data_IF_627931295631
#
_entry.id   IF_627931295631
#
_cell.length_a   1.000
_cell.length_b   1.000
_cell.length_c   1.000
_cell.angle_alpha   90.00
_cell.angle_beta   90.00
_cell.angle_gamma   90.00
#
_symmetry.space_group_name_H-M   'P 1'
#
loop_
_entity.id
_entity.type
_entity.pdbx_description
1 polymer ?
#
# COMPACT_ATOMS: atom_id res chain seq x y z
N UNK A 1 -62.63 14.99 48.09
CA UNK A 1 -62.69 14.04 46.61
C UNK A 1 -61.92 14.59 45.77
N UNK A 2 -60.81 13.59 45.47
CA UNK A 2 -59.81 14.03 44.75
C UNK A 2 -59.95 13.28 43.80
N UNK A 3 -59.95 13.15 42.20
CA UNK A 3 -59.44 12.70 41.31
C UNK A 3 -58.59 12.34 40.74
N UNK A 4 -58.24 11.07 40.25
CA UNK A 4 -56.24 10.21 39.92
C UNK A 4 -56.35 11.57 38.48
N UNK A 5 -54.74 11.68 38.36
CA UNK A 5 -54.70 12.38 37.18
C UNK A 5 -54.29 11.07 35.94
N UNK A 6 -54.78 10.72 35.30
CA UNK A 6 -53.77 9.56 34.24
C UNK A 6 -52.90 10.45 33.74
N UNK A 7 -51.53 10.17 33.61
CA UNK A 7 -50.65 10.20 33.17
C UNK A 7 -49.90 9.24 31.82
N UNK A 8 -50.37 9.87 30.82
CA UNK A 8 -50.22 8.95 29.38
C UNK A 8 -48.87 9.49 29.67
N UNK A 9 -47.99 8.21 29.29
CA UNK A 9 -46.69 7.94 28.92
C UNK A 9 -46.39 7.90 27.23
N UNK A 10 -46.59 9.15 26.66
CA UNK A 10 -46.63 9.13 25.14
C UNK A 10 -44.15 8.52 25.14
N UNK A 11 -44.64 7.42 24.91
CA UNK A 11 -43.31 6.68 23.86
C UNK A 11 -42.57 7.81 22.85
N UNK A 12 -41.43 8.24 23.47
CA UNK A 12 -40.57 9.16 22.40
C UNK A 12 -40.45 8.59 21.70
N UNK A 13 -40.85 7.14 20.47
CA UNK A 13 -40.17 6.52 19.51
C UNK A 13 -38.54 7.43 19.32
N UNK A 14 -37.63 7.44 19.73
CA UNK A 14 -36.45 7.66 19.39
C UNK A 14 -35.62 7.24 17.86
N UNK A 15 -36.43 8.50 16.87
CA UNK A 15 -35.40 7.97 15.46
C UNK A 15 -34.15 8.33 16.07
N UNK A 16 -33.03 7.21 16.19
CA UNK A 16 -31.96 7.26 15.91
C UNK A 16 -31.11 7.93 14.30
N UNK A 17 -31.38 9.18 14.46
CA UNK A 17 -30.82 9.50 13.60
C UNK A 17 -29.23 9.08 13.28
N UNK A 18 -29.69 8.04 12.14
CA UNK A 18 -28.11 7.44 11.80
C UNK A 18 -27.39 8.95 11.13
N UNK A 19 -26.39 8.59 11.88
CA UNK A 19 -24.80 9.55 11.40
C UNK A 19 -24.96 9.89 9.77
N UNK A 20 -24.65 10.54 8.90
CA UNK A 20 -24.32 10.75 7.81
C UNK A 20 -22.98 10.17 7.82
N UNK A 21 -22.90 8.64 6.93
CA UNK A 21 -21.29 8.28 7.08
C UNK A 21 -20.32 9.13 6.80
N UNK A 22 -19.69 8.93 7.94
CA UNK A 22 -18.33 9.77 7.77
C UNK A 22 -17.82 9.49 6.14
N UNK A 23 -17.78 10.99 5.88
CA UNK A 23 -16.83 10.53 4.37
C UNK A 23 -15.46 10.46 4.93
N UNK A 24 -14.92 9.12 4.70
CA UNK A 24 -13.40 9.14 4.21
C UNK A 24 -12.86 9.86 3.15
N UNK A 25 -12.10 11.12 3.28
CA UNK A 25 -11.51 11.96 2.45
C UNK A 25 -10.30 11.23 1.92
N UNK A 26 -9.70 10.38 3.23
CA UNK A 26 -8.07 9.73 2.80
C UNK A 26 -8.35 8.10 1.75
N UNK A 27 -9.43 8.11 0.53
CA UNK A 27 -9.32 7.49 -0.27
C UNK A 27 -8.38 7.49 -1.32
N UNK A 28 -8.11 6.14 -2.17
CA UNK A 28 -7.09 6.39 -3.28
C UNK A 28 -7.71 7.14 -4.30
N UNK A 29 -6.40 7.95 -4.78
CA UNK A 29 -6.41 9.35 -5.47
C UNK A 29 -5.20 9.08 -6.36
N UNK A 30 -5.77 8.62 -7.80
CA UNK A 30 -4.74 9.01 -8.90
C UNK A 30 -4.62 10.47 -9.35
N UNK A 31 -3.17 11.45 -9.68
CA UNK A 31 -3.08 12.39 -10.22
C UNK A 31 -1.54 12.22 -11.10
N UNK A 32 -2.53 12.97 -12.41
CA UNK A 32 -1.40 12.76 -13.54
C UNK A 32 -0.60 13.91 -12.98
N UNK A 33 0.46 13.26 -13.18
CA UNK A 33 1.78 14.46 -13.65
C UNK A 33 1.61 15.76 -14.66
N UNK A 34 0.75 15.66 -15.57
CA UNK A 34 0.65 16.54 -16.94
C UNK A 34 -0.10 16.72 -17.61
N UNK A 35 -1.25 15.68 -17.15
CA UNK A 35 -2.27 15.60 -18.02
C UNK A 35 -3.56 14.63 -17.57
N UNK A 36 -4.49 14.44 -18.52
CA UNK A 36 -5.35 13.32 -18.05
C UNK A 36 -4.82 12.45 -18.64
N UNK A 37 -5.26 11.14 -17.80
CA UNK A 37 -4.90 9.76 -17.98
C UNK A 37 -6.13 8.62 -17.76
N UNK A 38 -5.75 7.28 -18.24
CA UNK A 38 -7.41 6.55 -17.85
C UNK A 38 -6.38 5.77 -17.21
N UNK A 39 -7.16 4.89 -16.30
CA UNK A 39 -7.41 3.68 -15.48
C UNK A 39 -7.91 2.48 -15.78
N UNK A 40 -7.14 1.38 -16.06
CA UNK A 40 -7.83 0.14 -16.15
C UNK A 40 -7.52 -1.19 -15.20
N UNK A 41 -8.05 -1.72 -14.88
CA UNK A 41 -7.57 -3.10 -14.08
C UNK A 41 -7.43 -4.36 -15.51
N UNK A 42 -6.56 -4.84 -15.25
CA UNK A 42 -6.46 -6.24 -16.76
C UNK A 42 -7.56 -7.29 -16.55
N UNK A 43 -8.10 -6.95 -15.01
CA UNK A 43 -9.12 -7.88 -15.07
C UNK A 43 -10.00 -7.51 -13.67
N UNK A 44 -10.96 -8.12 -13.77
CA UNK A 44 -12.00 -7.71 -11.98
C UNK A 44 -11.18 -8.98 -11.31
N UNK A 45 -10.77 -8.75 -10.21
CA UNK A 45 -10.16 -9.63 -9.27
C UNK A 45 -10.16 -8.95 -7.88
N UNK A 46 -11.50 -8.20 -7.68
CA UNK A 46 -11.70 -7.91 -6.17
C UNK A 46 -13.12 -8.46 -5.67
N UNK A 47 -12.99 -8.98 -4.52
CA UNK A 47 -14.83 -9.87 -4.07
C UNK A 47 -15.77 -8.66 -3.48
N UNK A 48 -16.15 -7.78 -3.35
CA UNK A 48 -17.05 -6.74 -3.03
C UNK A 48 -17.05 -5.99 -4.74
N UNK A 49 -17.36 -4.69 -4.02
CA UNK A 49 -17.86 -3.33 -4.78
C UNK A 49 -16.42 -2.50 -4.67
N UNK A 50 -16.34 -1.95 -6.10
CA UNK A 50 -15.58 -0.38 -6.19
C UNK A 50 -16.11 0.38 -6.99
N UNK A 51 -15.70 1.68 -6.36
CA UNK A 51 -16.65 2.82 -7.63
C UNK A 51 -15.20 3.70 -7.24
N UNK A 52 -15.75 4.18 -8.76
CA UNK A 52 -14.78 5.36 -9.07
C UNK A 52 -15.49 6.92 -9.25
N UNK A 53 -14.69 7.90 -9.24
CA UNK A 53 -15.24 9.38 -8.88
C UNK A 53 -14.13 9.90 -9.64
N UNK A 54 -14.57 10.96 -10.33
CA UNK A 54 -13.53 12.52 -11.22
C UNK A 54 -13.40 13.54 -9.98
N UNK A 55 -14.95 13.57 -9.44
CA UNK A 55 -15.75 14.91 -8.49
C UNK A 55 -15.19 14.51 -7.24
N UNK A 56 -15.26 13.80 -6.40
CA UNK A 56 -15.20 13.09 -5.17
C UNK A 56 -16.44 13.22 -4.64
N UNK A 57 -17.33 13.16 -5.38
CA UNK A 57 -18.75 13.39 -5.11
C UNK A 57 -19.82 12.40 -5.48
N UNK A 58 -19.51 12.05 -6.99
CA UNK A 58 -20.31 11.10 -7.67
C UNK A 58 -19.45 10.23 -7.74
N UNK A 59 -20.06 8.79 -7.09
CA UNK A 59 -19.69 7.52 -7.36
C UNK A 59 -19.94 6.52 -8.15
N UNK A 60 -19.30 6.16 -9.23
CA UNK A 60 -19.78 4.60 -10.15
C UNK A 60 -19.08 4.11 -9.85
N UNK A 61 -19.82 2.52 -9.58
CA UNK A 61 -19.36 1.10 -9.86
C UNK A 61 -18.18 0.81 -10.89
N UNK A 62 -16.96 0.54 -10.60
CA UNK A 62 -16.42 0.46 -11.67
C UNK A 62 -16.00 -1.25 -11.66
N UNK A 63 -16.29 -1.62 -13.11
CA UNK A 63 -16.13 -3.08 -13.33
C UNK A 63 -14.32 -3.27 -14.32
N UNK A 64 -14.04 -2.34 -13.88
CA UNK A 64 -11.96 -2.71 -14.11
C UNK A 64 -12.04 -1.99 -14.98
N UNK A 65 -12.74 -1.81 -16.63
CA UNK A 65 -12.25 -1.18 -17.77
C UNK A 65 -11.96 0.00 -17.48
N UNK A 66 -11.49 0.73 -18.87
CA UNK A 66 -10.74 1.79 -18.70
C UNK A 66 -11.66 3.10 -18.48
N UNK A 67 -11.29 3.59 -17.50
CA UNK A 67 -12.19 4.96 -17.16
C UNK A 67 -10.77 6.45 -16.93
N UNK A 68 -11.60 7.37 -17.52
CA UNK A 68 -11.01 8.54 -18.14
C UNK A 68 -10.47 9.58 -16.58
N UNK A 69 -9.55 10.11 -15.80
CA UNK A 69 -9.34 11.19 -14.92
C UNK A 69 -9.90 12.58 -15.18
N UNK A 70 -10.53 13.18 -14.84
CA UNK A 70 -10.71 14.39 -15.35
C UNK A 70 -10.22 16.00 -14.47
N UNK A 71 -9.27 16.49 -15.35
CA UNK A 71 -8.48 17.23 -14.74
C UNK A 71 -7.66 17.07 -13.86
N UNK A 72 -6.72 15.86 -14.36
CA UNK A 72 -5.51 15.05 -13.54
C UNK A 72 -6.26 14.28 -12.24
N UNK A 73 -7.46 14.19 -12.27
CA UNK A 73 -7.72 13.32 -10.97
C UNK A 73 -8.90 12.39 -11.26
N UNK A 74 -8.44 10.98 -10.30
CA UNK A 74 -9.26 9.59 -10.63
C UNK A 74 -9.28 9.27 -8.66
N UNK A 75 -10.72 9.17 -8.36
CA UNK A 75 -10.59 8.71 -7.20
C UNK A 75 -10.95 7.12 -7.04
N UNK A 76 -10.77 6.13 -6.19
CA UNK A 76 -11.42 4.78 -5.97
C UNK A 76 -11.80 4.59 -4.52
N UNK A 77 -12.89 4.07 -4.27
CA UNK A 77 -13.25 3.63 -2.87
C UNK A 77 -13.95 1.97 -3.02
N UNK A 78 -13.64 1.25 -2.22
CA UNK A 78 -14.53 -0.51 -1.98
C UNK A 78 -15.53 -0.42 -0.71
N UNK A 79 -16.22 -1.62 -1.27
CA UNK A 79 -16.72 -1.94 -0.04
C UNK A 79 -17.25 -3.35 0.10
N UNK A 80 -16.81 -3.71 1.10
CA UNK A 80 -16.78 -5.47 1.46
C UNK A 80 -15.92 -6.24 0.20
N UNK A 81 -14.87 -5.76 0.39
CA UNK A 81 -13.98 -6.55 -0.44
C UNK A 81 -12.94 -7.19 0.67
N UNK A 82 -12.17 -8.18 0.14
CA UNK A 82 -11.16 -8.95 1.51
C UNK A 82 -9.84 -9.00 0.19
N UNK A 83 -9.91 -9.09 -1.00
CA UNK A 83 -9.19 -9.23 -2.14
C UNK A 83 -8.69 -8.06 -3.07
N UNK A 84 -7.90 -7.68 -3.65
CA UNK A 84 -7.19 -7.27 -4.73
C UNK A 84 -6.28 -8.09 -5.40
N UNK A 85 -6.11 -9.41 -5.41
CA UNK A 85 -5.57 -10.74 -5.60
C UNK A 85 -5.40 -10.41 -7.03
N UNK A 86 -4.58 -10.59 -7.96
CA UNK A 86 -3.89 -10.75 -9.30
C UNK A 86 -3.78 -11.88 -9.57
N UNK A 87 -4.73 -12.82 -10.19
CA UNK A 87 -4.68 -14.10 -10.00
C UNK A 87 -3.72 -14.89 -11.50
N UNK A 88 -3.85 -13.56 -12.49
CA UNK A 88 -3.24 -13.85 -13.90
C UNK A 88 -2.88 -12.60 -14.62
N UNK A 89 -1.89 -11.98 -13.80
CA UNK A 89 -1.69 -10.30 -14.19
C UNK A 89 -2.76 -9.54 -14.40
N UNK A 90 -3.47 -9.50 -13.33
CA UNK A 90 -4.51 -9.05 -13.38
C UNK A 90 -4.03 -7.90 -12.96
N UNK A 91 -3.83 -6.30 -13.08
CA UNK A 91 -2.89 -5.29 -12.32
C UNK A 91 -3.85 -4.04 -12.50
N UNK A 92 -3.55 -3.09 -11.79
CA UNK A 92 -3.94 -1.48 -12.57
C UNK A 92 -3.21 -0.93 -13.49
N UNK A 93 -3.33 -0.63 -14.61
CA UNK A 93 -2.59 0.44 -15.71
C UNK A 93 -3.10 1.38 -16.22
N UNK A 94 -2.10 2.31 -15.49
CA UNK A 94 -1.95 3.98 -16.38
C UNK A 94 -1.82 3.86 -17.56
N UNK A 95 -2.37 4.95 -18.10
CA UNK A 95 -1.96 4.92 -19.94
C UNK A 95 -1.20 6.58 -19.48
N UNK A 96 -0.82 7.30 -18.83
CA UNK A 96 0.34 8.21 -18.97
C UNK A 96 0.46 8.34 -17.29
N UNK A 97 1.74 8.74 -16.95
CA UNK A 97 2.39 9.34 -15.15
C UNK A 97 1.16 10.09 -14.45
N UNK A 98 1.16 9.16 -13.45
CA UNK A 98 0.18 9.40 -12.26
C UNK A 98 0.54 9.18 -10.95
N UNK A 99 1.03 10.08 -10.06
CA UNK A 99 0.94 9.53 -8.56
C UNK A 99 -0.16 8.94 -8.10
N UNK A 100 -0.11 8.07 -6.95
CA UNK A 100 -1.18 7.44 -6.45
C UNK A 100 -0.79 7.81 -4.91
N UNK A 101 -1.93 8.18 -4.44
CA UNK A 101 -1.99 8.75 -2.73
C UNK A 101 -3.18 8.27 -2.16
N UNK A 102 -3.39 8.04 -0.40
CA UNK A 102 -4.13 8.13 -0.10
C UNK A 102 -3.97 6.56 0.56
N UNK A 103 -5.22 6.30 1.44
CA UNK A 103 -4.72 4.62 2.02
C UNK A 103 -5.65 3.86 1.14
N UNK A 104 -4.76 2.54 0.98
CA UNK A 104 -4.83 1.56 -0.08
C UNK A 104 -5.83 0.81 0.56
N UNK A 105 -6.20 0.50 1.93
CA UNK A 105 -7.50 0.21 2.38
C UNK A 105 -8.94 0.51 2.66
N UNK A 106 -9.12 2.00 1.94
CA UNK A 106 -10.20 2.01 1.66
C UNK A 106 -10.71 1.14 0.21
N UNK A 107 -10.13 0.81 -0.16
CA UNK A 107 -10.31 0.00 -1.47
C UNK A 107 -10.95 -1.81 -0.78
N UNK A 108 -10.84 -2.23 0.33
CA UNK A 108 -11.13 -3.06 1.22
C UNK A 108 -12.90 -2.49 1.65
N UNK A 109 -12.68 -1.48 2.48
CA UNK A 109 -13.66 -1.17 3.11
C UNK A 109 -13.37 0.86 3.32
N UNK A 110 -13.83 1.62 2.58
CA UNK A 110 -13.87 2.82 3.13
C UNK A 110 -14.39 3.74 4.07
N UNK A 111 -15.90 3.20 4.68
CA UNK A 111 -16.18 3.35 5.70
C UNK A 111 -15.29 3.48 7.16
N UNK A 112 -14.66 2.03 6.97
CA UNK A 112 -13.69 1.96 8.44
C UNK A 112 -12.28 0.85 7.65
N UNK A 113 -11.73 1.61 6.93
CA UNK A 113 -10.18 1.15 6.48
C UNK A 113 -9.42 -0.31 7.78
N UNK A 114 -9.57 -1.46 7.19
CA UNK A 114 -9.38 -2.50 8.26
C UNK A 114 -7.62 -2.07 8.11
N UNK A 115 -6.80 -1.99 9.78
CA UNK A 115 -5.44 -2.66 9.86
C UNK A 115 -5.02 -3.73 9.80
N UNK A 116 -5.80 -4.89 9.83
CA UNK A 116 -5.76 -5.85 9.55
C UNK A 116 -5.71 -6.74 8.40
N UNK A 117 -5.02 -7.43 7.54
CA UNK A 117 -5.26 -8.23 6.28
C UNK A 117 -5.49 -9.38 7.08
N UNK A 118 -6.86 -10.20 6.30
CA UNK A 118 -7.57 -11.43 6.76
C UNK A 118 -7.12 -12.21 5.43
N UNK A 119 -6.77 -11.70 4.18
CA UNK A 119 -7.11 -12.97 3.43
C UNK A 119 -5.67 -12.93 2.89
N UNK A 120 -4.77 -14.55 2.72
CA UNK A 120 -3.52 -14.57 1.58
C UNK A 120 -3.61 -13.51 0.34
N UNK A 121 -2.45 -13.33 -0.36
CA UNK A 121 -1.95 -12.62 -1.31
C UNK A 121 -3.10 -11.23 -2.23
N UNK A 122 -3.57 -10.46 -0.49
CA UNK A 122 -4.67 -9.67 -0.55
C UNK A 122 -4.50 -8.43 -1.31
N UNK A 123 -3.08 -8.03 -1.50
CA UNK A 123 -2.77 -7.08 -2.77
C UNK A 123 -1.39 -7.45 -3.63
N UNK A 124 -1.14 -8.62 -3.75
CA UNK A 124 -0.30 -9.46 -4.56
C UNK A 124 -0.12 -8.69 -5.94
N UNK A 125 0.48 -8.13 -6.56
CA UNK A 125 0.47 -7.56 -7.82
C UNK A 125 0.29 -6.60 -8.30
N UNK A 126 -0.41 -5.76 -7.23
CA UNK A 126 -2.24 -5.38 -8.19
C UNK A 126 -1.71 -4.03 -8.40
N UNK A 127 -0.04 -3.44 -8.86
CA UNK A 127 0.60 -2.34 -9.57
C UNK A 127 1.89 -3.40 -10.53
N UNK A 128 1.58 -4.42 -10.25
CA UNK A 128 2.41 -4.94 -11.23
C UNK A 128 2.52 -4.40 -12.65
N UNK A 129 4.17 -4.36 -13.24
CA UNK A 129 4.40 -3.62 -14.53
C UNK A 129 3.39 -2.26 -14.85
N UNK A 130 2.97 -1.54 -13.76
CA UNK A 130 2.16 -0.03 -13.62
C UNK A 130 3.67 0.73 -13.99
N UNK A 131 3.84 1.24 -15.40
CA UNK A 131 5.46 1.66 -15.43
C UNK A 131 4.77 2.99 -15.66
N UNK A 132 3.83 3.31 -15.83
CA UNK A 132 3.56 4.95 -15.46
C UNK A 132 2.88 5.70 -14.15
N UNK A 133 2.75 4.62 -13.06
CA UNK A 133 3.43 4.80 -11.56
C UNK A 133 4.18 5.83 -11.04
N UNK A 134 3.75 6.92 -10.53
CA UNK A 134 5.38 7.89 -9.81
C UNK A 134 5.46 7.80 -8.24
N UNK A 135 4.43 7.50 -7.94
CA UNK A 135 4.28 7.39 -6.38
C UNK A 135 3.42 6.30 -6.04
N UNK A 136 3.24 5.44 -4.98
CA UNK A 136 2.53 4.43 -4.10
C UNK A 136 2.13 5.47 -3.05
N UNK A 137 0.72 4.56 -3.15
CA UNK A 137 0.12 4.90 -2.23
C UNK A 137 0.42 4.35 -0.60
N UNK A 138 -0.39 5.11 0.59
CA UNK A 138 -0.07 4.36 2.20
C UNK A 138 -0.46 3.22 2.56
N UNK A 139 0.35 2.71 2.94
CA UNK A 139 0.04 0.85 3.11
C UNK A 139 0.21 0.56 4.93
N UNK A 140 -1.19 0.92 5.54
CA UNK A 140 -0.97 1.09 6.93
C UNK A 140 -1.30 -0.22 7.39
N UNK A 141 -1.51 -1.01 6.80
CA UNK A 141 -1.83 -2.08 7.50
C UNK A 141 -0.51 -2.86 8.45
N UNK A 142 -0.92 -2.78 9.56
CA UNK A 142 0.14 -3.83 10.96
C UNK A 142 -0.28 -5.15 11.56
N UNK A 143 -1.05 -5.53 10.96
CA UNK A 143 -1.26 -7.24 10.86
C UNK A 143 -0.74 -7.57 9.12
N UNK A 144 -0.47 -8.50 8.70
CA UNK A 144 -0.02 -8.96 7.53
C UNK A 144 -0.58 -10.25 7.30
N UNK A 145 -0.70 -10.94 5.87
CA UNK A 145 -0.98 -12.64 6.09
C UNK A 145 0.16 -12.59 4.67
N UNK A 146 0.28 -13.99 4.68
CA UNK A 146 1.17 -14.97 3.53
C UNK A 146 0.84 -14.09 2.19
N UNK A 147 2.36 -13.89 1.83
CA UNK A 147 2.32 -12.84 -0.02
C UNK A 147 1.26 -11.45 -0.20
N UNK A 148 0.85 -11.22 1.06
CA UNK A 148 0.20 -10.11 1.15
C UNK A 148 0.18 -8.66 0.07
N UNK A 149 1.36 -8.43 -0.27
CA UNK A 149 1.87 -7.01 -0.70
C UNK A 149 3.14 -7.81 -1.75
N UNK A 150 2.90 -9.35 -2.59
CA UNK A 150 3.93 -9.91 -3.16
C UNK A 150 4.37 -9.14 -4.31
N UNK A 151 5.43 -8.83 -5.14
CA UNK A 151 5.68 -7.88 -5.89
C UNK A 151 4.41 -7.12 -6.55
N UNK A 152 3.73 -6.09 -5.17
CA UNK A 152 2.91 -4.88 -5.47
C UNK A 152 3.26 -4.32 -6.45
N UNK A 153 4.56 -3.55 -6.38
CA UNK A 153 5.15 -2.63 -7.19
C UNK A 153 6.22 -2.91 -8.18
N UNK A 154 6.33 -4.19 -8.48
CA UNK A 154 7.89 -4.79 -9.54
C UNK A 154 7.10 -4.43 -10.84
N UNK A 155 8.47 -4.41 -11.17
CA UNK A 155 9.07 -3.58 -12.82
C UNK A 155 7.77 -1.97 -12.83
N UNK A 156 7.16 -1.43 -11.81
CA UNK A 156 6.85 0.00 -11.71
C UNK A 156 8.18 0.85 -12.11
N UNK A 157 9.02 0.79 -13.16
CA UNK A 157 10.31 1.38 -13.55
C UNK A 157 9.92 3.07 -13.52
N UNK A 158 8.38 3.76 -13.05
CA UNK A 158 8.79 5.12 -12.85
C UNK A 158 8.19 5.01 -11.38
N UNK A 159 8.47 4.42 -10.40
CA UNK A 159 8.10 4.86 -9.20
C UNK A 159 9.00 5.63 -8.90
N UNK A 160 8.89 6.80 -8.14
CA UNK A 160 10.16 7.66 -7.39
C UNK A 160 10.11 7.07 -6.26
N UNK A 161 9.03 7.36 -5.56
CA UNK A 161 8.16 7.25 -3.92
C UNK A 161 7.10 5.95 -3.68
N UNK A 162 8.36 5.49 -2.94
CA UNK A 162 7.62 4.56 -1.97
C UNK A 162 6.44 5.15 -0.99
N UNK A 163 5.92 4.29 -0.33
CA UNK A 163 5.14 4.97 1.12
C UNK A 163 6.17 4.71 2.47
N UNK A 164 6.05 6.08 3.43
CA UNK A 164 7.27 6.60 4.07
C UNK A 164 7.19 5.37 4.92
N UNK A 165 6.30 4.37 5.45
CA UNK A 165 6.83 3.48 6.20
C UNK A 165 5.91 1.81 5.85
N UNK A 166 6.14 0.59 6.17
CA UNK A 166 5.49 -0.63 6.27
C UNK A 166 5.21 -0.89 7.44
N UNK A 167 4.32 -0.67 8.50
CA UNK A 167 4.00 -0.13 9.97
C UNK A 167 3.92 -1.41 10.74
N UNK A 168 3.78 -2.67 9.83
CA UNK A 168 3.97 -4.06 10.23
C UNK A 168 5.29 -4.51 11.37
N UNK A 169 4.88 -4.83 12.19
CA UNK A 169 6.08 -5.14 13.24
C UNK A 169 6.79 -6.76 13.71
N UNK A 170 5.47 -7.79 12.99
CA UNK A 170 5.33 -9.04 12.98
C UNK A 170 4.97 -8.95 11.14
N UNK A 171 6.08 -9.43 10.45
CA UNK A 171 6.27 -9.84 8.90
C UNK A 171 5.40 -11.95 9.48
N UNK A 172 5.38 -12.16 8.23
CA UNK A 172 4.43 -13.06 7.52
C UNK A 172 5.19 -13.98 5.99
N UNK A 173 5.28 -15.03 5.59
CA UNK A 173 6.14 -15.29 4.75
C UNK A 173 5.77 -14.90 3.64
N UNK A 174 6.50 -14.00 2.48
CA UNK A 174 6.85 -13.54 1.39
C UNK A 174 6.09 -12.67 1.57
N UNK A 175 5.51 -11.65 2.57
CA UNK A 175 4.49 -10.73 2.62
C UNK A 175 4.99 -9.20 2.12
N UNK A 176 6.38 -9.04 1.84
CA UNK A 176 6.93 -8.01 0.91
C UNK A 176 7.96 -8.15 -0.11
N UNK A 177 7.77 -9.31 -0.43
CA UNK A 177 8.64 -10.21 -1.22
C UNK A 177 8.39 -9.70 -2.32
N UNK A 178 9.95 -9.08 -3.34
CA UNK A 178 9.69 -8.44 -4.94
C UNK A 178 8.56 -7.13 -4.84
N UNK A 179 8.68 -6.54 -3.60
CA UNK A 179 8.00 -5.56 -3.80
C UNK A 179 7.77 -4.58 -4.33
N UNK A 180 9.36 -3.88 -5.13
CA UNK A 180 9.49 -3.02 -5.36
C UNK A 180 10.77 -3.03 -6.51
N UNK A 181 11.14 -4.57 -6.59
CA UNK A 181 11.70 -5.35 -7.73
C UNK A 181 11.86 -4.30 -8.91
N UNK A 182 12.78 -3.92 -9.65
CA UNK A 182 13.33 -3.28 -11.09
C UNK A 182 12.09 -1.92 -11.22
N UNK A 183 12.38 -1.20 -9.97
CA UNK A 183 11.77 0.31 -9.14
C UNK A 183 12.97 0.83 -10.23
N UNK A 184 13.51 1.17 -11.39
CA UNK A 184 14.68 1.38 -10.97
C UNK A 184 14.49 3.31 -11.58
N UNK A 185 13.59 4.09 -10.94
CA UNK A 185 13.27 5.24 -10.33
C UNK A 185 12.93 5.52 -9.11
N UNK A 186 12.99 4.72 -8.03
CA UNK A 186 12.71 4.62 -6.43
C UNK A 186 14.42 5.39 -5.98
N UNK A 187 14.13 6.09 -5.31
CA UNK A 187 15.07 7.12 -4.45
C UNK A 187 15.24 7.17 -3.41
N UNK A 188 14.26 6.22 -2.68
CA UNK A 188 13.99 6.57 -1.00
C UNK A 188 13.32 4.86 -1.30
N UNK A 189 14.04 4.06 0.43
CA UNK A 189 12.81 3.24 0.98
C UNK A 189 12.56 3.41 2.28
N UNK A 190 11.13 2.86 2.61
CA UNK A 190 9.77 2.94 3.33
C UNK A 190 11.25 2.36 4.61
N UNK A 191 10.74 3.04 5.63
CA UNK A 191 11.10 2.29 6.93
C UNK A 191 10.22 1.18 7.14
N UNK A 192 11.50 0.12 7.64
CA UNK A 192 11.12 -1.12 8.20
C UNK A 192 11.19 -1.23 9.55
N UNK A 193 10.10 -1.23 10.74
CA UNK A 193 10.23 -1.21 12.04
C UNK A 193 9.57 -2.85 12.69
N UNK A 194 9.83 -3.96 11.42
CA UNK A 194 9.59 -5.00 11.40
C UNK A 194 10.80 -5.26 12.91
N UNK A 195 10.78 -6.38 14.09
CA UNK A 195 11.31 -6.72 14.84
C UNK A 195 11.30 -8.16 14.63
N UNK A 196 10.40 -9.03 14.08
CA UNK A 196 9.92 -10.38 13.94
C UNK A 196 10.08 -10.49 12.16
N UNK A 197 10.86 -10.95 12.41
CA UNK A 197 11.14 -11.57 10.20
C UNK A 197 10.73 -12.98 9.97
N UNK A 198 9.74 -13.13 8.96
CA UNK A 198 9.45 -14.72 8.05
C UNK A 198 10.37 -15.03 7.46
N UNK A 199 10.20 -16.38 6.76
CA UNK A 199 10.76 -16.98 5.60
C UNK A 199 10.43 -15.80 4.18
N UNK A 200 11.74 -15.09 3.68
CA UNK A 200 11.78 -14.45 2.49
C UNK A 200 10.45 -13.32 2.75
N UNK A 201 10.70 -12.62 3.88
CA UNK A 201 9.73 -11.72 3.99
C UNK A 201 10.26 -10.68 2.69
N UNK A 202 11.24 -10.43 3.06
CA UNK A 202 11.83 -9.06 2.10
C UNK A 202 12.93 -9.63 0.92
N UNK A 203 12.49 -10.78 0.36
CA UNK A 203 13.10 -11.35 -0.81
C UNK A 203 13.18 -10.69 -1.94
N UNK A 204 14.40 -10.43 -2.33
CA UNK A 204 14.78 -9.53 -3.57
C UNK A 204 13.48 -8.21 -3.59
N UNK A 205 13.20 -7.54 -2.43
CA UNK A 205 12.69 -6.63 -2.04
C UNK A 205 13.05 -5.20 -3.54
N UNK A 206 14.53 -5.15 -2.86
CA UNK A 206 14.18 -3.77 -3.75
C UNK A 206 15.36 -4.51 -5.08
N UNK A 207 15.79 -5.47 -5.40
CA UNK A 207 16.42 -5.81 -6.76
C UNK A 207 16.67 -4.75 -7.78
N UNK A 208 17.76 -5.01 -8.19
CA UNK A 208 17.67 -3.71 -9.81
C UNK A 208 16.89 -2.39 -9.47
N UNK A 209 16.43 -2.01 -8.23
CA UNK A 209 16.50 -0.35 -8.03
C UNK A 209 17.93 0.39 -7.80
N UNK A 210 18.06 0.80 -9.26
CA UNK A 210 19.22 1.78 -9.61
C UNK A 210 19.56 2.89 -9.14
N UNK A 211 18.54 3.51 -8.83
CA UNK A 211 18.41 5.10 -7.76
C UNK A 211 18.09 4.64 -6.82
N UNK A 212 18.07 3.46 -6.08
CA UNK A 212 17.89 3.64 -4.81
C UNK A 212 20.01 3.18 -4.35
N UNK A 213 20.09 4.40 -3.22
CA UNK A 213 21.36 4.53 -2.55
C UNK A 213 21.56 4.03 -1.39
N UNK A 214 22.23 3.15 -0.73
CA UNK A 214 22.20 2.86 0.48
C UNK A 214 23.95 2.56 0.90
N UNK A 215 24.51 2.64 1.90
CA UNK A 215 25.58 2.20 1.91
C UNK A 215 25.67 1.90 3.90
N UNK A 216 26.59 1.07 4.10
CA UNK A 216 26.95 0.89 5.55
C UNK A 216 27.71 1.98 6.23
N UNK A 217 27.90 2.71 5.58
CA UNK A 217 28.60 3.79 6.59
C UNK A 217 28.14 5.20 6.46
N UNK A 218 27.94 6.17 7.70
CA UNK A 218 27.52 7.56 7.62
C UNK A 218 28.37 8.20 6.38
N UNK A 219 28.42 8.33 5.19
CA UNK A 219 29.74 9.56 4.70
C UNK A 219 29.08 10.02 3.56
N UNK A 220 29.50 11.42 3.32
CA UNK A 220 29.03 12.25 1.80
C UNK A 220 27.42 12.65 1.81
N UNK A 221 27.05 12.15 1.07
CA UNK A 221 25.49 12.03 0.70
C UNK A 221 24.78 10.98 1.34
N UNK A 222 25.20 9.89 2.74
CA UNK A 222 24.59 9.31 2.97
C UNK A 222 24.51 9.35 4.32
N UNK A 223 23.26 9.84 4.74
CA UNK A 223 23.07 10.77 5.77
C UNK A 223 21.82 10.17 6.73
N UNK A 224 20.79 9.75 5.76
CA UNK A 224 19.54 9.12 6.40
C UNK A 224 19.90 7.75 6.89
N UNK A 225 19.66 7.37 8.33
CA UNK A 225 19.54 6.68 9.27
C UNK A 225 18.61 5.38 9.03
N UNK A 226 19.22 4.31 8.55
CA UNK A 226 18.03 3.11 7.99
C UNK A 226 18.41 2.00 8.74
N UNK A 227 17.04 1.14 9.28
CA UNK A 227 17.37 -0.01 10.15
C UNK A 227 16.46 -0.92 9.71
N UNK A 228 17.08 -2.44 9.04
CA UNK A 228 16.43 -3.63 9.06
C UNK A 228 16.78 -4.48 9.99
N UNK A 229 15.97 -5.17 11.08
CA UNK A 229 14.95 -4.73 11.86
C UNK A 229 15.31 -3.65 13.05
N UNK A 230 14.99 -2.81 13.69
CA UNK A 230 15.28 -2.00 14.63
C UNK A 230 15.63 -3.05 16.53
N UNK A 231 15.15 -4.29 16.07
CA UNK A 231 15.34 -5.04 17.46
C UNK A 231 14.27 -6.24 16.68
N UNK A 232 14.88 -7.40 17.38
CA UNK A 232 14.33 -9.03 17.54
C UNK A 232 14.80 -9.79 17.41
N UNK A 233 14.32 -10.96 17.34
CA UNK A 233 15.16 -12.58 17.00
C UNK A 233 14.62 -12.81 16.10
N UNK A 234 15.43 -12.93 14.75
CA UNK A 234 14.85 -14.00 13.87
C UNK A 234 14.22 -15.59 14.54
N UNK A 235 13.02 -15.42 14.07
CA UNK A 235 12.43 -16.61 13.95
C UNK A 235 13.10 -18.11 13.32
N UNK A 236 13.49 -18.95 14.17
CA UNK A 236 14.35 -20.38 14.10
C UNK A 236 14.64 -21.01 12.51
N UNK A 237 14.61 -19.90 11.41
CA UNK A 237 14.96 -20.52 10.43
C UNK A 237 15.39 -19.30 9.42
N UNK A 238 17.18 -19.33 9.56
CA UNK A 238 17.24 -17.72 8.75
C UNK A 238 17.33 -18.01 7.42
N UNK A 239 16.94 -18.86 6.70
CA UNK A 239 16.96 -18.97 5.15
C UNK A 239 16.21 -18.31 4.75
N UNK A 240 16.75 -16.93 3.61
CA UNK A 240 16.30 -15.77 2.86
C UNK A 240 15.87 -15.06 3.22
N UNK A 241 15.28 -15.08 3.93
CA UNK A 241 14.03 -13.51 4.69
C UNK A 241 14.34 -12.04 4.05
N UNK A 242 15.94 -12.32 3.28
CA UNK A 242 16.04 -10.83 2.51
C UNK A 242 17.27 -11.38 1.47
N UNK A 243 16.72 -12.67 0.65
CA UNK A 243 17.94 -12.77 -0.27
C UNK A 243 17.74 -12.19 -1.61
N UNK A 244 19.04 -11.55 -1.82
CA UNK A 244 19.26 -10.59 -2.96
C UNK A 244 18.69 -9.15 -2.72
N UNK A 245 18.12 -8.83 -1.55
CA UNK A 245 17.32 -7.43 -1.30
C UNK A 245 17.72 -6.17 -2.01
N UNK A 246 19.20 -5.94 -1.93
CA UNK A 246 19.40 -5.06 -2.67
C UNK A 246 20.85 -4.99 -3.77
N UNK A 247 20.39 -6.37 -4.11
CA UNK A 247 21.42 -6.64 -5.31
C UNK A 247 20.99 -5.54 -6.35
N UNK A 248 22.20 -5.22 -7.73
CA UNK A 248 22.31 -4.19 -8.12
C UNK A 248 21.37 -2.66 -8.08
N UNK A 249 21.44 -2.69 -6.78
CA UNK A 249 20.94 -1.16 -6.51
C UNK A 249 22.47 0.14 -6.47
N UNK A 250 21.67 1.01 -6.75
CA UNK A 250 22.97 2.33 -7.00
C UNK A 250 23.78 2.48 -6.04
N UNK A 251 23.78 1.84 -4.74
CA UNK A 251 24.34 2.43 -3.25
C UNK A 251 25.67 2.04 -3.55
N UNK A 252 26.49 1.98 -2.55
CA UNK A 252 28.23 1.26 -2.33
C UNK A 252 27.77 -0.03 -1.38
N UNK A 253 26.23 -0.23 -1.07
CA UNK A 253 26.02 -1.51 0.00
C UNK A 253 25.71 -1.82 -1.54
N UNK A 254 25.03 -3.59 -1.91
CA UNK A 254 24.50 -4.09 -2.75
C UNK A 254 24.08 -5.39 -2.13
N UNK A 255 24.43 -5.65 -0.74
CA UNK A 255 24.35 -6.99 -0.68
C UNK A 255 22.95 -7.41 0.55
N UNK A 256 23.01 -8.50 0.82
CA UNK A 256 21.91 -8.37 1.84
C UNK A 256 21.75 -7.94 3.15
N UNK A 257 21.46 -7.09 3.46
CA UNK A 257 21.59 -6.32 4.79
C UNK A 257 21.43 -7.25 6.34
N UNK A 258 22.39 -7.27 7.16
CA UNK A 258 22.00 -8.08 8.36
C UNK A 258 21.20 -7.19 9.36
N UNK A 259 20.36 -7.90 10.19
CA UNK A 259 19.17 -7.77 10.87
C UNK A 259 20.11 -6.62 12.42
N UNK A 260 19.16 -6.11 13.09
CA UNK A 260 19.89 -4.92 13.74
C UNK A 260 21.17 -3.73 13.38
N UNK A 261 21.18 -4.15 12.12
CA UNK A 261 22.53 -3.12 11.89
C UNK A 261 21.75 -2.20 11.20
N UNK A 262 22.30 -0.79 11.40
CA UNK A 262 21.89 0.64 10.82
C UNK A 262 22.66 0.78 9.48
N UNK A 263 21.93 0.93 8.21
CA UNK A 263 22.54 1.52 7.54
C UNK A 263 22.06 2.75 6.81
N UNK A 264 22.86 3.40 5.69
CA UNK A 264 22.55 4.56 5.61
C UNK A 264 22.50 5.16 4.40
N UNK A 265 20.69 5.73 4.01
CA UNK A 265 20.55 6.08 2.77
C UNK A 265 20.37 7.70 2.14
N UNK A 266 21.20 7.47 0.82
CA UNK A 266 21.61 8.99 0.04
C UNK A 266 20.28 9.44 0.10
N UNK A 267 19.09 9.55 0.83
CA UNK A 267 17.70 10.80 0.32
C UNK A 267 17.46 11.28 1.90
N UNK A 268 16.24 11.98 1.54
CA UNK A 268 16.41 12.85 2.67
C UNK A 268 15.04 12.52 3.52
N UNK A 269 14.04 12.57 3.86
CA UNK A 269 12.42 12.36 5.00
C UNK A 269 12.28 13.38 4.95
#
# INVERSE_FOLDING_TARGET
MSLPIYNQNLGIIGILAQSAPQEYTDCITFTGETSDFTLKASYKEWDGTVEYSTDHKTWTVWNGTAVSSVSGKLYLRGSGNTTFRSKNGARFVLSAKAACSGNIQTLLEYSNPPTVLSKTECYKSMFYQCTNLTAAPDLPATTLTTYCYQSMFSDCTSLKTAPAVLPATTLKTYCYSNMFCNCTSLTAAPELPATTLATRCYDCMFINCTSLKVSSNKTGAYQHEWRIPTSGTISSTPQYWNALMLENTGGTFKSNPSINTTYYGAWMK
#
